data_IF_207729790854
#
_entry.id   IF_207729790854
#
_cell.length_a   1.000
_cell.length_b   1.000
_cell.length_c   1.000
_cell.angle_alpha   90.00
_cell.angle_beta   90.00
_cell.angle_gamma   90.00
#
_symmetry.space_group_name_H-M   'P 1'
#
loop_
_entity.id
_entity.type
_entity.pdbx_description
1 polymer ?
#
# COMPACT_ATOMS: atom_id res chain seq x y z
N UNK A 1 -72.56 0.06 -39.59
CA UNK A 1 -71.98 -1.13 -39.93
C UNK A 1 -70.49 -1.59 -39.16
N UNK A 2 -70.44 -2.26 -38.69
CA UNK A 2 -69.56 -3.37 -37.61
C UNK A 2 -68.35 -2.39 -37.46
N UNK A 3 -67.89 -2.85 -36.08
CA UNK A 3 -67.49 -4.08 -34.85
C UNK A 3 -67.50 -3.57 -33.79
N UNK A 4 -68.28 -4.10 -32.82
CA UNK A 4 -68.41 -5.33 -31.77
C UNK A 4 -66.59 -5.97 -31.77
N UNK A 5 -66.97 -6.49 -30.25
CA UNK A 5 -66.12 -7.17 -29.73
C UNK A 5 -64.87 -6.41 -28.50
N UNK A 6 -64.92 -6.54 -27.23
CA UNK A 6 -65.25 -7.80 -26.14
C UNK A 6 -63.76 -8.36 -25.49
N UNK A 7 -64.40 -8.23 -24.21
CA UNK A 7 -63.39 -8.98 -23.30
C UNK A 7 -62.44 -10.12 -23.41
N UNK A 8 -61.38 -9.39 -22.87
CA UNK A 8 -60.71 -11.07 -21.90
C UNK A 8 -59.18 -10.60 -21.00
N UNK A 9 -59.92 -10.77 -19.82
CA UNK A 9 -58.59 -11.68 -18.75
C UNK A 9 -57.44 -12.06 -19.71
N UNK A 10 -55.84 -11.16 -18.83
CA UNK A 10 -54.81 -11.83 -18.62
C UNK A 10 -54.58 -12.75 -17.37
N UNK A 11 -54.36 -14.48 -18.06
CA UNK A 11 -54.88 -15.17 -16.70
C UNK A 11 -52.95 -15.30 -16.01
N UNK A 12 -53.07 -15.38 -14.76
CA UNK A 12 -51.50 -16.16 -14.09
C UNK A 12 -51.24 -17.65 -14.85
N UNK A 13 -50.53 -17.16 -15.00
CA UNK A 13 -49.53 -18.73 -15.86
C UNK A 13 -48.87 -19.27 -14.91
N UNK A 14 -48.63 -19.58 -14.23
CA UNK A 14 -48.02 -20.85 -13.38
C UNK A 14 -47.09 -21.82 -13.98
N UNK A 15 -45.95 -21.59 -14.13
CA UNK A 15 -45.38 -22.83 -14.88
C UNK A 15 -44.44 -23.55 -13.60
N UNK A 16 -44.87 -24.70 -13.41
CA UNK A 16 -44.21 -25.45 -12.80
C UNK A 16 -43.47 -26.89 -14.13
N UNK A 17 -42.26 -26.98 -14.45
CA UNK A 17 -41.67 -27.93 -15.03
C UNK A 17 -40.26 -28.17 -14.97
N UNK A 18 -39.57 -29.14 -14.28
CA UNK A 18 -38.48 -29.52 -15.02
C UNK A 18 -36.83 -28.92 -13.96
N UNK A 19 -36.64 -30.18 -13.12
CA UNK A 19 -35.25 -30.67 -12.53
C UNK A 19 -34.57 -30.71 -13.86
N UNK A 20 -33.58 -30.02 -14.11
CA UNK A 20 -32.07 -30.26 -13.84
C UNK A 20 -31.12 -29.99 -13.82
N UNK A 21 -30.52 -30.67 -12.35
CA UNK A 21 -29.24 -30.12 -11.54
C UNK A 21 -28.06 -30.36 -12.89
N UNK A 22 -27.58 -29.26 -13.31
CA UNK A 22 -26.51 -29.35 -14.15
C UNK A 22 -25.08 -29.35 -12.85
N UNK A 23 -25.20 -30.24 -12.78
CA UNK A 23 -23.93 -30.78 -11.73
C UNK A 23 -22.59 -30.30 -12.78
N UNK A 24 -22.22 -28.91 -11.84
CA UNK A 24 -21.04 -28.17 -12.19
C UNK A 24 -20.06 -29.43 -11.58
N UNK A 25 -19.23 -30.07 -12.69
CA UNK A 25 -17.78 -30.64 -11.82
C UNK A 25 -16.74 -29.45 -11.76
N UNK A 26 -16.75 -29.12 -10.38
CA UNK A 26 -15.70 -29.11 -10.00
C UNK A 26 -14.76 -29.69 -10.01
N UNK A 27 -13.63 -29.89 -11.08
CA UNK A 27 -12.39 -30.59 -10.98
C UNK A 27 -11.56 -29.56 -9.68
N UNK A 28 -11.43 -30.56 -8.91
CA UNK A 28 -10.63 -30.30 -7.55
C UNK A 28 -9.02 -30.12 -8.23
N UNK A 29 -8.66 -29.03 -8.72
CA UNK A 29 -7.61 -28.77 -8.62
C UNK A 29 -6.61 -28.69 -7.19
N UNK A 30 -6.00 -29.96 -7.44
CA UNK A 30 -4.80 -30.00 -6.26
C UNK A 30 -3.96 -28.64 -6.33
N UNK A 31 -4.16 -27.77 -5.10
CA UNK A 31 -3.54 -26.92 -4.71
C UNK A 31 -2.16 -27.17 -3.67
N UNK A 32 -1.14 -28.21 -4.12
CA UNK A 32 -0.13 -28.67 -3.35
C UNK A 32 0.58 -27.92 -3.73
N UNK A 33 0.88 -26.81 -3.72
CA UNK A 33 1.98 -26.15 -4.19
C UNK A 33 2.18 -25.48 -2.33
N UNK A 34 3.46 -25.72 -2.33
CA UNK A 34 3.82 -25.11 -0.82
C UNK A 34 3.45 -23.78 -0.84
N UNK A 35 2.69 -23.40 0.49
CA UNK A 35 2.46 -21.92 0.96
C UNK A 35 4.27 -21.28 1.12
N UNK A 36 4.37 -20.18 0.21
CA UNK A 36 5.35 -18.90 0.95
C UNK A 36 5.25 -18.81 2.04
N UNK A 37 6.41 -18.35 2.69
CA UNK A 37 6.25 -17.39 3.62
C UNK A 37 5.79 -16.35 2.98
N UNK A 38 4.82 -15.29 4.07
CA UNK A 38 4.70 -14.14 3.85
C UNK A 38 5.81 -13.12 4.93
N UNK A 39 6.78 -12.33 4.04
CA UNK A 39 7.66 -11.89 4.43
C UNK A 39 7.40 -10.56 3.84
N UNK A 40 8.29 -9.30 4.98
CA UNK A 40 7.95 -8.03 4.91
C UNK A 40 9.10 -7.26 5.01
N UNK A 41 10.38 -7.06 4.11
CA UNK A 41 11.34 -6.68 4.42
C UNK A 41 11.30 -4.96 4.03
N UNK A 42 12.02 -4.22 4.68
CA UNK A 42 12.17 -3.23 5.42
C UNK A 42 13.80 -2.69 4.75
N UNK A 43 13.38 -2.18 3.07
CA UNK A 43 14.94 -1.64 2.55
C UNK A 43 15.34 0.03 2.66
N UNK A 44 14.43 0.15 3.92
CA UNK A 44 15.67 2.07 4.16
C UNK A 44 13.94 3.09 4.30
N UNK A 45 14.20 3.96 4.84
CA UNK A 45 12.93 4.87 4.57
C UNK A 45 11.43 4.42 4.58
N UNK A 46 11.19 4.80 3.62
CA UNK A 46 9.75 4.07 3.22
C UNK A 46 9.69 2.93 2.00
N UNK A 47 10.76 2.21 1.76
CA UNK A 47 11.00 1.46 1.11
C UNK A 47 10.52 -0.05 1.74
N UNK A 48 9.62 -1.13 1.22
CA UNK A 48 9.80 -2.37 1.44
C UNK A 48 9.28 -3.09 0.60
N UNK A 49 10.15 -4.51 0.50
CA UNK A 49 9.72 -5.44 -0.18
C UNK A 49 8.38 -6.74 0.93
N UNK A 50 7.37 -6.69 -0.16
CA UNK A 50 6.50 -7.73 0.71
C UNK A 50 6.31 -8.74 0.04
N UNK A 51 6.16 -9.69 0.40
CA UNK A 51 6.22 -11.71 -0.17
C UNK A 51 4.67 -11.82 0.52
N UNK A 52 3.85 -12.11 -0.14
CA UNK A 52 2.53 -12.72 0.09
C UNK A 52 2.64 -14.48 0.13
N UNK A 53 1.63 -14.61 0.84
CA UNK A 53 1.34 -16.10 0.81
C UNK A 53 1.64 -17.12 -0.31
N UNK A 54 0.51 -16.39 -1.06
CA UNK A 54 0.75 -16.92 -2.36
C UNK A 54 1.89 -16.89 -3.26
N UNK A 55 3.04 -15.90 -2.70
CA UNK A 55 4.34 -15.73 -3.49
C UNK A 55 4.24 -14.43 -3.98
N UNK A 56 3.07 -13.49 -4.80
CA UNK A 56 3.27 -12.67 -4.74
C UNK A 56 4.00 -11.42 -4.34
N UNK A 57 4.96 -10.67 -5.29
CA UNK A 57 5.95 -9.96 -4.43
C UNK A 57 5.87 -7.99 -4.71
N UNK A 58 5.44 -7.58 -3.85
CA UNK A 58 5.26 -6.28 -4.32
C UNK A 58 6.38 -5.35 -3.71
N UNK A 59 6.99 -4.07 -4.38
CA UNK A 59 7.90 -3.00 -3.97
C UNK A 59 6.93 -1.80 -4.22
N UNK A 60 7.05 -1.52 -2.29
CA UNK A 60 6.38 -0.26 -2.25
C UNK A 60 7.60 0.74 -1.68
N UNK A 61 7.42 2.01 -2.39
CA UNK A 61 7.97 3.39 -2.67
C UNK A 61 9.19 3.21 -2.36
N UNK A 62 10.10 2.43 -3.46
CA UNK A 62 11.47 2.71 -3.98
C UNK A 62 12.41 3.47 -3.81
N UNK A 63 12.67 4.11 -2.58
CA UNK A 63 13.72 5.08 -2.59
C UNK A 63 15.17 4.18 -2.23
N UNK A 64 16.00 3.58 -3.14
CA UNK A 64 16.81 2.37 -2.51
C UNK A 64 18.42 2.84 -3.18
N UNK A 65 18.49 3.97 -3.97
CA UNK A 65 19.79 3.86 -4.77
C UNK A 65 21.09 4.81 -3.66
N UNK A 66 19.94 5.76 -3.74
CA UNK A 66 20.37 7.34 -2.90
C UNK A 66 19.93 7.58 -2.00
N UNK A 67 19.15 6.46 -1.35
CA UNK A 67 18.97 6.05 0.27
C UNK A 67 19.91 5.66 1.20
N UNK A 68 20.79 6.57 2.28
CA UNK A 68 21.28 6.20 2.86
C UNK A 68 21.72 5.21 4.05
N UNK A 69 20.01 4.52 4.44
CA UNK A 69 19.53 4.12 5.24
C UNK A 69 19.41 2.21 4.31
N UNK A 70 19.27 2.57 3.22
CA UNK A 70 19.84 0.98 2.65
C UNK A 70 21.16 0.07 2.34
N UNK A 71 20.57 -0.66 2.90
CA UNK A 71 22.20 -1.59 2.87
C UNK A 71 22.60 -1.85 1.25
N UNK A 72 24.13 -1.85 1.29
CA UNK A 72 24.35 -2.12 -0.24
C UNK A 72 24.11 -3.20 -0.94
N UNK A 73 23.62 -4.21 -0.64
CA UNK A 73 23.53 -5.36 -0.99
C UNK A 73 21.85 -4.86 -1.44
N UNK A 74 21.13 -4.33 -1.19
CA UNK A 74 19.74 -3.90 -1.61
C UNK A 74 19.64 -2.82 -3.10
N UNK A 75 20.69 -2.26 -3.21
CA UNK A 75 21.12 -0.54 -3.87
C UNK A 75 20.70 -1.65 -5.65
N UNK A 76 21.66 -2.63 -5.59
CA UNK A 76 21.42 -3.08 -7.21
C UNK A 76 20.04 -3.29 -7.75
N UNK A 77 19.51 -2.23 -8.08
CA UNK A 77 17.98 -2.58 -9.17
C UNK A 77 17.77 -3.44 -9.92
N UNK A 78 18.56 -4.28 -10.30
CA UNK A 78 18.21 -5.54 -10.86
C UNK A 78 17.84 -7.07 -10.57
N UNK A 79 18.22 -6.92 -9.15
CA UNK A 79 17.77 -7.77 -8.59
C UNK A 79 16.35 -7.89 -8.23
N UNK A 80 15.17 -6.36 -8.54
CA UNK A 80 14.33 -6.88 -7.95
C UNK A 80 13.26 -7.06 -9.40
N UNK A 81 12.35 -8.22 -8.90
CA UNK A 81 11.26 -8.41 -10.04
C UNK A 81 10.39 -8.59 -9.43
N UNK A 82 9.88 -7.29 -9.41
CA UNK A 82 8.12 -7.54 -8.34
C UNK A 82 7.17 -7.54 -9.50
N UNK A 83 5.91 -8.58 -8.99
CA UNK A 83 4.60 -8.13 -9.72
C UNK A 83 3.59 -6.67 -9.70
N UNK A 84 4.27 -5.93 -8.67
CA UNK A 84 3.88 -4.49 -8.79
C UNK A 84 4.61 -3.54 -8.36
N UNK A 85 4.53 -2.36 -8.74
CA UNK A 85 5.73 -1.66 -8.03
C UNK A 85 4.33 -0.37 -7.55
N UNK A 86 4.69 -0.25 -5.75
CA UNK A 86 3.72 0.88 -5.29
C UNK A 86 4.20 2.19 -4.83
N UNK A 87 3.59 3.05 -5.16
CA UNK A 87 4.31 4.43 -5.11
C UNK A 87 3.15 5.28 -4.31
N UNK A 88 3.25 5.39 -3.10
CA UNK A 88 2.52 6.03 -2.55
C UNK A 88 2.06 7.67 -2.77
N UNK A 89 3.42 8.85 -2.98
CA UNK A 89 3.16 10.02 -3.41
C UNK A 89 4.51 9.79 -4.23
N UNK A 90 4.10 11.15 -5.24
CA UNK A 90 5.40 11.98 -5.95
C UNK A 90 6.86 11.94 -5.43
N UNK A 91 6.86 12.42 -4.51
CA UNK A 91 8.13 12.68 -3.52
C UNK A 91 9.30 11.92 -3.81
N UNK A 92 10.61 12.08 -4.49
CA UNK A 92 11.70 11.19 -4.50
C UNK A 92 12.01 10.53 -3.76
N UNK A 93 11.94 10.56 -1.94
CA UNK A 93 12.17 9.53 -0.87
C UNK A 93 11.65 8.41 -1.28
N UNK A 94 10.41 8.64 -2.18
CA UNK A 94 9.48 7.32 -1.99
C UNK A 94 9.25 7.09 -3.67
N UNK A 95 9.29 7.86 -4.40
CA UNK A 95 9.52 7.28 -5.85
C UNK A 95 10.52 6.55 -6.96
N UNK A 96 12.13 7.57 -6.15
CA UNK A 96 13.10 7.37 -6.89
C UNK A 96 13.18 6.17 -7.86
N UNK A 97 13.39 5.61 -7.38
CA UNK A 97 13.75 4.21 -8.49
C UNK A 97 12.63 3.44 -9.16
N UNK A 98 11.27 3.51 -8.99
CA UNK A 98 9.63 3.15 -9.02
C UNK A 98 9.75 2.98 -10.96
N UNK A 99 10.57 4.17 -11.71
CA UNK A 99 10.50 4.44 -13.06
C UNK A 99 11.44 3.04 -13.53
N UNK A 100 12.69 3.37 -13.03
CA UNK A 100 13.99 2.55 -13.32
C UNK A 100 13.33 0.99 -13.43
N UNK A 101 13.04 0.85 -12.59
CA UNK A 101 13.06 -0.66 -12.03
C UNK A 101 11.79 -1.41 -13.04
N UNK A 102 11.00 -0.22 -13.18
CA UNK A 102 9.19 -0.70 -14.20
C UNK A 102 10.21 -0.92 -15.88
N UNK A 103 10.63 0.57 -15.97
CA UNK A 103 11.19 0.33 -17.39
C UNK A 103 12.22 -0.94 -17.82
N UNK A 104 13.11 -1.58 -16.54
CA UNK A 104 14.02 -2.52 -16.84
C UNK A 104 12.85 -3.73 -16.52
N UNK A 105 12.19 -4.39 -16.05
CA UNK A 105 11.62 -5.14 -15.21
C UNK A 105 10.33 -5.69 -16.06
N UNK A 106 9.59 -4.47 -16.68
CA UNK A 106 8.16 -5.22 -17.05
C UNK A 106 7.13 -4.62 -16.19
N UNK A 107 7.32 -4.87 -14.99
CA UNK A 107 6.30 -4.13 -13.74
C UNK A 107 5.25 -3.20 -13.99
N UNK A 108 4.30 -3.59 -13.54
CA UNK A 108 3.29 -2.31 -13.21
C UNK A 108 3.47 -1.68 -12.15
N UNK A 109 2.97 -0.05 -12.52
CA UNK A 109 3.57 0.87 -11.24
C UNK A 109 2.13 1.35 -11.08
N UNK A 110 1.88 1.26 -9.70
CA UNK A 110 0.52 1.77 -9.30
C UNK A 110 0.80 2.87 -7.89
N UNK A 111 -0.18 4.26 -8.55
CA UNK A 111 -0.66 5.22 -7.72
C UNK A 111 -1.38 6.12 -7.68
N UNK A 112 -1.46 7.60 -7.71
CA UNK A 112 -2.72 8.13 -8.39
C UNK A 112 -2.36 8.31 -9.65
N UNK A 113 -3.81 8.70 -10.16
CA UNK A 113 -3.97 8.89 -11.50
C UNK A 113 -2.97 9.55 -12.21
N UNK A 114 -2.96 10.85 -11.47
CA UNK A 114 -1.47 12.26 -11.97
C UNK A 114 -0.09 11.97 -11.73
N UNK A 115 0.27 11.10 -10.74
CA UNK A 115 1.61 10.61 -10.90
C UNK A 115 1.45 9.48 -11.83
N UNK A 116 1.27 8.48 -12.04
CA UNK A 116 1.54 7.38 -12.92
C UNK A 116 1.21 8.00 -14.43
N UNK A 117 0.46 8.71 -14.81
CA UNK A 117 0.33 9.70 -15.91
C UNK A 117 1.57 10.22 -16.19
N UNK A 118 2.05 10.89 -15.43
CA UNK A 118 3.56 11.73 -15.79
C UNK A 118 4.79 10.96 -15.45
N UNK A 119 4.45 9.44 -15.54
CA UNK A 119 5.37 8.29 -15.94
C UNK A 119 5.96 8.36 -17.14
N UNK A 120 4.93 8.58 -18.22
CA UNK A 120 5.56 8.09 -19.74
C UNK A 120 5.52 6.27 -19.70
N UNK A 121 5.16 5.87 -18.66
CA UNK A 121 4.96 4.17 -18.72
C UNK A 121 4.15 3.64 -19.90
N UNK A 122 4.06 2.61 -20.31
CA UNK A 122 3.13 1.78 -21.34
C UNK A 122 1.71 1.77 -20.90
N UNK A 123 0.99 1.47 -21.43
CA UNK A 123 -0.44 1.24 -20.47
C UNK A 123 -0.66 0.38 -19.49
N UNK A 124 0.06 -0.72 -20.54
CA UNK A 124 0.24 -2.18 -19.29
C UNK A 124 0.50 -1.87 -18.14
N UNK A 125 1.49 -0.78 -18.12
CA UNK A 125 2.79 -0.55 -16.91
C UNK A 125 1.92 0.33 -15.90
N UNK A 126 1.33 1.52 -16.71
CA UNK A 126 0.54 2.61 -15.88
C UNK A 126 -0.68 2.01 -15.31
N UNK A 127 -0.53 1.81 -13.99
CA UNK A 127 -1.79 1.73 -13.44
C UNK A 127 -2.03 2.61 -12.29
N UNK A 128 -2.59 3.51 -12.71
CA UNK A 128 -3.14 4.82 -12.13
C UNK A 128 -4.61 4.82 -11.37
N UNK A 129 -4.75 5.18 -10.37
CA UNK A 129 -6.11 5.23 -9.59
C UNK A 129 -6.43 6.19 -8.50
N UNK A 130 -7.49 6.22 -7.87
CA UNK A 130 -7.72 7.23 -6.59
C UNK A 130 -8.14 6.50 -5.48
N UNK A 131 -8.50 7.85 -4.40
CA UNK A 131 -8.71 6.98 -3.23
C UNK A 131 -9.94 5.46 -3.59
N UNK A 132 -10.43 5.25 -3.06
CA UNK A 132 -11.40 3.89 -3.29
C UNK A 132 -10.90 3.02 -3.79
N UNK A 133 -10.24 3.50 -4.89
CA UNK A 133 -9.81 1.77 -5.70
C UNK A 133 -9.16 1.37 -5.95
N UNK A 134 -9.22 -0.23 -5.96
CA UNK A 134 -8.64 -1.47 -5.61
C UNK A 134 -8.16 -1.91 -6.93
N UNK A 135 -6.59 -2.91 -6.83
CA UNK A 135 -6.58 -3.68 -7.88
C UNK A 135 -5.93 -4.69 -7.69
N UNK A 136 -5.55 -6.02 -8.33
CA UNK A 136 -5.39 -7.12 -7.92
C UNK A 136 -4.20 -7.71 -8.54
N UNK A 137 -3.17 -8.19 -7.67
CA UNK A 137 -2.28 -8.57 -8.49
C UNK A 137 -1.25 -9.85 -7.64
N UNK A 138 -1.56 -11.26 -8.46
CA UNK A 138 -1.49 -12.65 -8.17
C UNK A 138 -2.64 -12.66 -6.80
N UNK A 139 -1.98 -13.07 -5.27
CA UNK A 139 -3.10 -13.68 -4.34
C UNK A 139 -3.07 -12.33 -3.65
N UNK A 140 -2.80 -11.01 -3.98
CA UNK A 140 -3.03 -9.78 -3.27
C UNK A 140 -4.10 -9.13 -4.32
N UNK A 141 -4.88 -7.95 -3.28
CA UNK A 141 -5.54 -6.87 -3.82
C UNK A 141 -4.88 -6.01 -2.79
N UNK A 142 -4.65 -4.48 -3.43
CA UNK A 142 -4.02 -3.58 -3.07
C UNK A 142 -5.33 -2.57 -3.28
N UNK A 143 -5.79 -2.22 -1.87
CA UNK A 143 -6.64 -0.65 -1.90
C UNK A 143 -6.18 0.55 -2.04
N UNK A 144 -6.65 1.36 -2.51
CA UNK A 144 -6.45 3.16 -2.40
C UNK A 144 -7.18 3.57 -1.05
N UNK A 145 -5.75 4.17 -0.06
CA UNK A 145 -6.88 4.88 0.89
C UNK A 145 -6.39 6.30 0.98
N UNK A 146 -7.01 7.31 1.87
CA UNK A 146 -6.19 8.36 1.78
C UNK A 146 -4.99 8.65 2.56
N UNK A 147 -4.08 9.53 2.18
CA UNK A 147 -3.15 9.96 3.09
C UNK A 147 -3.03 11.62 3.41
N UNK A 148 -2.67 12.31 4.31
CA UNK A 148 -2.59 13.54 4.83
C UNK A 148 -1.18 13.71 4.50
N UNK A 149 -0.80 14.42 3.37
CA UNK A 149 0.79 15.14 2.89
C UNK A 149 0.28 15.40 1.76
N UNK A 150 1.84 16.43 0.98
CA UNK A 150 1.87 17.01 -0.44
C UNK A 150 2.12 15.76 -1.31
N UNK A 151 1.94 16.22 -2.65
CA UNK A 151 2.21 14.98 -3.58
C UNK A 151 2.78 15.78 -4.52
N UNK A 152 2.72 17.25 -4.82
CA UNK A 152 3.20 17.90 -5.73
C UNK A 152 4.73 17.59 -6.63
N UNK A 153 4.65 17.56 -8.22
CA UNK A 153 3.52 17.32 -9.23
C UNK A 153 2.92 15.79 -8.55
N UNK A 154 2.12 15.52 -9.07
CA UNK A 154 1.52 14.11 -8.68
C UNK A 154 -0.13 14.11 -8.00
N UNK A 155 -0.47 14.80 -7.65
CA UNK A 155 -1.84 14.35 -7.41
C UNK A 155 -1.67 14.22 -5.71
N UNK A 156 -2.84 13.36 -5.41
CA UNK A 156 -3.34 13.43 -3.70
C UNK A 156 -2.16 12.42 -3.43
N UNK A 157 -1.69 12.12 -2.22
CA UNK A 157 -1.21 11.23 -1.65
C UNK A 157 -1.73 9.82 -1.60
N UNK A 158 -1.28 8.89 -1.11
CA UNK A 158 -1.96 7.57 -0.94
C UNK A 158 -1.48 7.06 0.42
N UNK A 159 -2.51 6.20 1.01
CA UNK A 159 -2.04 4.85 1.88
C UNK A 159 -2.44 3.56 0.85
N UNK A 160 -1.79 2.50 1.10
CA UNK A 160 -2.16 1.14 0.47
C UNK A 160 -2.64 0.25 1.90
N UNK A 161 -3.78 0.14 1.69
CA UNK A 161 -4.45 -1.56 2.43
C UNK A 161 -4.03 -2.70 1.60
N UNK A 162 -3.20 -3.78 1.91
CA UNK A 162 -3.12 -5.35 0.80
C UNK A 162 -3.72 -5.92 2.11
N UNK A 163 -4.67 -6.80 0.95
CA UNK A 163 -5.06 -7.65 1.38
C UNK A 163 -5.27 -9.10 0.77
N UNK A 164 -4.39 -10.13 1.89
CA UNK A 164 -3.57 -11.43 1.28
C UNK A 164 -4.91 -12.49 1.64
N UNK A 165 -4.59 -13.56 0.59
CA UNK A 165 -5.47 -14.67 0.41
C UNK A 165 -5.43 -15.66 1.60
N UNK A 166 -4.81 -15.44 2.87
CA UNK A 166 -5.05 -16.21 4.10
C UNK A 166 -5.89 -15.60 5.02
N UNK A 167 -6.27 -14.11 4.38
CA UNK A 167 -7.00 -12.89 5.61
C UNK A 167 -5.94 -12.29 6.46
N UNK A 168 -4.97 -12.36 6.35
CA UNK A 168 -3.89 -10.99 6.68
C UNK A 168 -4.19 -9.72 5.39
N UNK A 169 -4.14 -8.49 6.35
CA UNK A 169 -4.03 -7.24 5.78
C UNK A 169 -2.96 -6.49 6.29
N UNK A 170 -2.10 -5.51 5.36
CA UNK A 170 -1.02 -4.55 5.75
C UNK A 170 -1.24 -3.36 5.42
N UNK A 171 -1.70 -2.67 6.17
CA UNK A 171 -1.31 -1.15 5.88
C UNK A 171 0.08 -0.08 5.77
N UNK A 172 0.49 0.36 4.47
CA UNK A 172 1.02 1.09 4.47
C UNK A 172 1.13 2.94 4.68
N UNK A 173 1.49 2.79 5.61
CA UNK A 173 0.29 4.82 5.40
C UNK A 173 0.99 5.89 4.24
N UNK A 174 2.21 5.44 3.36
CA UNK A 174 2.52 6.52 2.88
C UNK A 174 3.43 7.82 3.90
N UNK A 175 3.62 8.74 3.50
CA UNK A 175 3.80 9.69 4.02
C UNK A 175 2.09 10.12 4.50
N UNK A 176 1.91 10.53 6.05
CA UNK A 176 0.81 11.21 6.66
C UNK A 176 0.48 11.52 7.98
N UNK A 177 0.08 12.38 7.66
CA UNK A 177 -0.07 13.10 9.24
C UNK A 177 -1.21 12.14 9.96
N UNK A 178 -1.76 12.22 11.25
CA UNK A 178 -2.91 11.51 11.97
C UNK A 178 -3.75 11.93 11.14
N UNK A 179 -5.09 11.18 10.83
CA UNK A 179 -6.69 12.15 10.31
C UNK A 179 -7.67 10.83 10.56
N UNK A 180 -9.13 12.04 11.11
CA UNK A 180 -10.21 10.91 11.71
C UNK A 180 -10.16 9.57 10.90
N UNK A 181 -10.33 9.42 9.62
CA UNK A 181 -10.20 8.40 8.58
C UNK A 181 -9.46 7.51 8.47
N UNK A 182 -8.18 7.40 9.45
CA UNK A 182 -7.38 6.09 9.85
C UNK A 182 -8.52 5.69 10.74
N UNK A 183 -9.46 5.48 11.47
CA UNK A 183 -10.45 4.87 11.88
C UNK A 183 -11.12 4.31 11.28
N UNK A 184 -11.69 4.22 10.36
CA UNK A 184 -12.44 4.16 8.75
C UNK A 184 -11.54 3.22 8.09
N UNK A 185 -10.33 3.55 8.13
CA UNK A 185 -9.17 2.52 7.49
C UNK A 185 -9.34 1.15 8.49
N UNK A 186 -9.10 1.27 9.87
CA UNK A 186 -9.13 -0.03 10.93
C UNK A 186 -10.36 -0.08 10.72
N UNK A 187 -11.68 0.19 10.36
CA UNK A 187 -12.98 -0.43 10.27
C UNK A 187 -13.11 -1.49 9.30
N UNK A 188 -12.99 -0.54 8.70
CA UNK A 188 -13.45 -1.57 6.95
C UNK A 188 -12.43 -2.39 6.83
N UNK A 189 -11.08 -2.30 6.75
CA UNK A 189 -10.12 -3.40 6.46
C UNK A 189 -9.00 -4.50 7.55
N UNK A 190 -9.50 -3.65 8.88
CA UNK A 190 -9.05 -4.05 10.00
C UNK A 190 -7.46 -4.84 9.77
N UNK A 191 -6.33 -3.62 9.72
CA UNK A 191 -5.00 -3.86 9.23
C UNK A 191 -4.39 -4.63 10.39
N UNK A 192 -3.67 -6.11 10.25
CA UNK A 192 -2.89 -6.70 11.13
C UNK A 192 -1.42 -5.81 11.21
N UNK A 193 -1.16 -6.03 9.90
CA UNK A 193 0.39 -4.99 9.88
C UNK A 193 0.10 -3.80 9.76
N UNK A 194 1.16 -2.73 10.66
CA UNK A 194 1.04 -1.63 9.94
C UNK A 194 2.31 -0.82 9.73
N UNK A 195 2.37 -0.18 8.70
CA UNK A 195 3.61 0.10 8.35
C UNK A 195 3.42 2.24 8.51
N UNK A 196 4.23 2.40 9.64
CA UNK A 196 3.84 4.04 9.72
C UNK A 196 4.93 4.74 9.58
N UNK A 197 5.12 5.56 9.21
CA UNK A 197 5.81 6.93 9.13
C UNK A 197 5.97 7.84 10.21
N UNK A 198 7.50 7.29 10.47
CA UNK A 198 7.54 7.74 12.20
C UNK A 198 8.71 9.20 12.33
N UNK A 199 9.03 9.72 11.33
CA UNK A 199 9.84 10.83 10.81
C UNK A 199 10.61 12.00 11.80
N UNK A 200 9.34 12.53 12.24
CA UNK A 200 9.48 13.71 13.59
C UNK A 200 9.51 14.87 12.47
N UNK A 201 9.65 16.55 12.84
CA UNK A 201 10.16 17.16 12.58
C UNK A 201 8.78 18.05 11.67
N UNK A 202 9.31 18.93 11.13
CA UNK A 202 8.51 19.47 9.64
C UNK A 202 7.95 19.22 8.78
N UNK A 203 8.37 17.59 8.97
CA UNK A 203 7.76 16.87 7.72
C UNK A 203 6.59 15.64 7.61
N UNK A 204 6.61 15.69 8.74
CA UNK A 204 6.13 13.73 9.23
C UNK A 204 5.46 14.12 10.18
N UNK A 205 4.98 13.23 10.56
CA UNK A 205 4.85 12.71 12.19
C UNK A 205 5.53 12.65 13.28
N UNK A 206 4.93 13.79 14.17
CA UNK A 206 5.57 13.31 15.23
C UNK A 206 4.64 13.02 17.32
N UNK A 207 4.80 11.45 16.62
CA UNK A 207 3.66 11.50 18.02
C UNK A 207 4.07 11.54 19.24
N UNK A 208 5.33 11.87 19.51
CA UNK A 208 5.64 12.42 20.76
C UNK A 208 5.30 13.82 21.76
N UNK A 209 5.22 14.76 20.46
CA UNK A 209 4.94 16.40 20.72
C UNK A 209 3.36 16.65 20.67
N UNK A 210 2.04 15.08 20.72
CA UNK A 210 0.58 15.04 20.19
C UNK A 210 -0.04 14.97 21.55
N UNK A 211 0.93 14.46 22.32
CA UNK A 211 0.21 14.15 24.11
C UNK A 211 0.14 15.44 24.77
N UNK A 212 -1.29 15.70 25.70
CA UNK A 212 -1.42 16.66 26.19
C UNK A 212 -0.47 16.12 27.61
N UNK A 213 0.48 16.93 28.00
CA UNK A 213 1.65 16.58 29.09
C UNK A 213 2.84 16.03 28.63
N UNK A 214 3.40 15.95 27.12
CA UNK A 214 4.78 16.15 26.84
C UNK A 214 5.44 17.53 26.87
N UNK A 215 5.59 17.94 28.25
CA UNK A 215 5.84 19.11 28.53
C UNK A 215 7.47 18.81 28.67
N UNK A 216 8.07 19.84 28.01
CA UNK A 216 10.02 19.95 28.11
C UNK A 216 10.27 19.34 29.08
N UNK A 217 11.06 17.44 29.00
CA UNK A 217 12.47 18.00 28.94
C UNK A 217 13.55 18.32 28.35
N UNK A 218 13.74 19.54 28.73
CA UNK A 218 15.07 20.44 28.59
C UNK A 218 15.71 19.54 29.40
N UNK A 219 16.69 19.04 29.22
CA UNK A 219 18.31 18.99 29.93
C UNK A 219 18.97 19.46 29.18
N UNK A 220 19.67 20.69 30.07
CA UNK A 220 20.56 21.63 29.57
C UNK A 220 21.84 20.97 29.14
N UNK A 221 22.35 21.93 27.45
CA UNK A 221 23.58 22.23 27.61
C UNK A 221 23.42 23.81 27.46
N UNK A 222 24.29 24.33 28.04
CA UNK A 222 24.41 25.63 28.68
C UNK A 222 25.98 25.99 27.61
N UNK A 223 26.13 26.58 26.83
CA UNK A 223 27.32 26.78 26.64
C UNK A 223 27.61 27.67 24.91
N UNK A 224 27.55 28.89 24.76
CA UNK A 224 28.46 29.53 23.69
C UNK A 224 27.68 29.83 22.54
N UNK A 225 26.70 30.76 22.65
CA UNK A 225 27.05 32.25 20.86
C UNK A 225 27.63 31.96 20.32
N UNK A 226 27.17 31.78 19.19
CA UNK A 226 27.56 31.50 17.50
C UNK A 226 26.57 31.50 16.57
N UNK A 227 25.39 32.24 16.06
CA UNK A 227 24.73 32.89 14.79
C UNK A 227 25.14 31.89 13.83
N UNK A 228 24.58 30.53 13.84
CA UNK A 228 24.47 29.66 12.02
C UNK A 228 23.32 28.79 12.25
N UNK A 229 21.63 29.18 11.59
CA UNK A 229 21.24 28.22 11.64
C UNK A 229 21.67 27.31 10.33
N UNK A 230 21.85 26.18 10.59
CA UNK A 230 22.04 25.02 9.64
C UNK A 230 21.02 24.21 10.00
N UNK A 231 19.90 24.12 8.86
CA UNK A 231 19.11 23.12 9.22
C UNK A 231 19.14 22.08 8.02
N UNK A 232 20.24 20.78 8.49
CA UNK A 232 20.43 19.97 7.64
C UNK A 232 19.78 18.69 8.01
N UNK A 233 18.73 18.10 7.27
CA UNK A 233 18.27 16.32 7.25
C UNK A 233 18.65 15.68 8.12
N UNK A 234 17.21 15.61 8.92
CA UNK A 234 17.08 14.42 9.98
C UNK A 234 16.67 13.28 8.57
N UNK A 235 17.24 12.99 8.45
CA UNK A 235 16.85 11.72 7.49
C UNK A 235 17.20 10.37 8.15
N UNK A 236 15.78 9.67 8.49
CA UNK A 236 16.51 8.27 8.94
C UNK A 236 15.94 7.74 10.22
N UNK A 237 14.68 8.18 10.84
CA UNK A 237 14.30 7.06 12.04
C UNK A 237 12.92 7.12 11.12
N UNK A 238 12.25 5.92 10.60
CA UNK A 238 11.23 5.22 10.39
C UNK A 238 11.22 4.26 11.55
N UNK A 239 10.76 3.58 12.86
CA UNK A 239 10.81 2.72 13.52
C UNK A 239 9.46 2.15 13.13
N UNK A 240 9.72 1.03 12.45
CA UNK A 240 8.82 -0.02 12.52
C UNK A 240 7.64 -0.49 13.89
N UNK A 241 6.70 -0.16 14.00
CA UNK A 241 5.42 -0.22 15.27
C UNK A 241 5.28 -2.16 14.73
N UNK A 242 5.37 -3.12 15.03
CA UNK A 242 5.10 -4.18 15.11
C UNK A 242 4.47 -4.36 16.31
N UNK A 243 2.67 -4.02 16.43
CA UNK A 243 2.26 -4.82 17.42
C UNK A 243 1.78 -6.37 17.05
N UNK A 244 2.03 -7.22 17.96
CA UNK A 244 1.44 -8.48 17.87
C UNK A 244 0.31 -8.89 18.48
N UNK A 245 -0.80 -8.84 17.94
CA UNK A 245 -2.08 -8.97 18.80
C UNK A 245 -1.83 -10.85 18.66
N UNK A 246 -1.41 -11.72 17.60
CA UNK A 246 -1.41 -13.35 17.86
C UNK A 246 0.00 -13.89 17.43
N UNK A 247 0.21 -14.02 18.20
CA UNK A 247 1.69 -15.13 18.04
C UNK A 247 2.92 -15.38 16.91
N UNK A 248 3.79 -14.31 16.53
CA UNK A 248 5.26 -14.59 15.82
C UNK A 248 5.14 -14.27 14.65
N UNK A 249 5.70 -13.46 14.14
CA UNK A 249 6.81 -12.91 13.10
C UNK A 249 7.82 -12.27 13.52
N UNK A 250 9.20 -13.18 13.23
CA UNK A 250 10.25 -12.82 13.30
C UNK A 250 10.39 -10.58 12.46
N UNK A 251 11.43 -10.07 12.74
CA UNK A 251 12.13 -9.49 11.55
C UNK A 251 13.51 -9.38 11.52
N UNK A 252 14.17 -9.96 10.77
CA UNK A 252 15.48 -9.62 10.31
C UNK A 252 16.13 -8.62 10.20
N UNK A 253 16.76 -7.69 11.06
CA UNK A 253 17.10 -5.93 10.63
C UNK A 253 18.86 -6.76 11.01
N UNK A 254 19.73 -7.06 9.92
CA UNK A 254 20.77 -6.71 10.13
C UNK A 254 21.24 -5.49 10.63
N UNK A 255 22.49 -5.15 11.84
CA UNK A 255 22.71 -4.31 11.99
C UNK A 255 23.53 -3.02 11.02
#
# INVERSE_FOLDING_TARGET
MNSLNAWASLGLVMALAGSSAVQAQTKQGEAGGAKKEFKVTWLGHAAFEVVSPGGTRLLIDPFLTKNPATPEAFKNLSRYKPDAILVSHSHFDHSGDALEIAKAGGAPVVGTFDFISSLGLPDKQAVGGNVGGTFAFGDVKVHLVPAMHSSEPGGRPLGFVLSFSDGRTLYHTGDTWIFGDMALIQEIYRPSVILLNVGGGPYTQDPLRNLPGSGERGGRARGVQGRKAASSHEAGRNEIVLRRLMGEAWVEGGA
#
